data_IF_538456736314
#
_entry.id   IF_538456736314
#
_cell.length_a   1.000
_cell.length_b   1.000
_cell.length_c   1.000
_cell.angle_alpha   90.00
_cell.angle_beta   90.00
_cell.angle_gamma   90.00
#
_symmetry.space_group_name_H-M   'P 1'
#
loop_
_entity.id
_entity.type
_entity.pdbx_description
1 polymer ?
#
# COMPACT_ATOMS: atom_id res chain seq x y z
N UNK A 1 13.47 -23.87 -0.87
CA UNK A 1 13.50 -24.47 -2.53
C UNK A 1 11.67 -23.55 -2.73
N UNK A 2 11.57 -22.26 -3.28
CA UNK A 2 10.51 -21.49 -2.47
C UNK A 2 10.30 -20.83 -3.93
N UNK A 3 9.66 -21.89 -5.08
CA UNK A 3 9.44 -21.41 -6.03
C UNK A 3 8.24 -20.59 -6.29
N UNK A 4 8.68 -18.90 -6.04
CA UNK A 4 6.92 -17.97 -5.77
C UNK A 4 7.11 -16.74 -7.11
N UNK A 5 8.34 -17.14 -8.34
CA UNK A 5 8.56 -15.94 -9.04
C UNK A 5 7.83 -15.86 -10.17
N UNK A 6 6.67 -16.84 -10.79
CA UNK A 6 6.32 -16.72 -11.82
C UNK A 6 4.36 -16.59 -11.63
N UNK A 7 3.74 -16.15 -10.20
CA UNK A 7 2.78 -15.80 -10.52
C UNK A 7 2.14 -14.21 -10.51
N UNK A 8 2.34 -13.94 -11.93
CA UNK A 8 1.48 -12.54 -12.04
C UNK A 8 0.44 -12.00 -10.89
N UNK A 9 0.94 -11.07 -10.04
CA UNK A 9 0.35 -10.78 -9.12
C UNK A 9 -0.84 -9.73 -9.30
N UNK A 10 -1.93 -10.39 -9.33
CA UNK A 10 -3.41 -9.66 -9.63
C UNK A 10 -3.26 -7.84 -8.58
N UNK A 11 -4.27 -7.45 -9.02
CA UNK A 11 -4.28 -6.25 -9.19
C UNK A 11 -4.62 -5.77 -7.53
N UNK A 12 -5.19 -6.70 -7.16
CA UNK A 12 -5.61 -6.78 -5.54
C UNK A 12 -4.31 -6.76 -4.64
N UNK A 13 -3.23 -7.79 -4.84
CA UNK A 13 -2.49 -7.90 -3.91
C UNK A 13 -1.29 -6.98 -4.39
N UNK A 14 -1.50 -6.38 -5.92
CA UNK A 14 -0.10 -5.39 -6.07
C UNK A 14 -1.16 -4.20 -5.76
N UNK A 15 -1.56 -3.75 -5.35
CA UNK A 15 -2.38 -2.55 -4.71
C UNK A 15 -1.93 -2.66 -2.76
N UNK A 16 -2.46 -3.94 -2.82
CA UNK A 16 -1.55 -4.06 -1.02
C UNK A 16 -0.32 -3.64 -1.03
N UNK A 17 0.34 -4.95 -1.99
CA UNK A 17 1.59 -4.34 -1.98
C UNK A 17 2.13 -3.20 -2.02
N UNK A 18 1.90 -1.95 -2.90
CA UNK A 18 2.45 -1.05 -3.07
C UNK A 18 1.79 0.10 -1.94
N UNK A 19 0.86 -0.43 -0.81
CA UNK A 19 0.56 0.55 0.25
C UNK A 19 1.37 -0.30 1.47
N UNK A 20 1.52 -1.17 1.69
CA UNK A 20 2.82 -1.85 2.69
C UNK A 20 4.45 -1.15 2.25
N UNK A 21 4.71 -1.11 1.09
CA UNK A 21 6.07 -0.61 0.95
C UNK A 21 5.28 0.81 1.44
N UNK A 22 4.98 1.98 0.78
CA UNK A 22 4.99 2.95 0.76
C UNK A 22 4.28 3.71 2.60
N UNK A 23 3.66 2.54 3.33
CA UNK A 23 3.77 2.71 4.44
C UNK A 23 5.02 2.53 5.72
N UNK A 24 6.04 1.54 4.80
CA UNK A 24 7.64 1.59 5.72
C UNK A 24 8.42 2.46 5.25
N UNK A 25 8.08 3.16 4.20
CA UNK A 25 8.77 4.35 3.64
C UNK A 25 8.79 5.78 3.62
N UNK A 26 8.98 6.51 4.79
CA UNK A 26 8.61 7.17 5.07
C UNK A 26 9.16 8.37 4.71
N UNK A 27 9.94 8.43 3.98
CA UNK A 27 10.74 9.90 2.71
C UNK A 27 10.13 9.36 1.62
N UNK A 28 9.34 7.56 1.03
CA UNK A 28 8.67 7.94 0.28
C UNK A 28 9.20 7.24 -1.09
N UNK A 29 9.02 6.21 -2.41
CA UNK A 29 9.30 5.54 -3.20
C UNK A 29 9.10 6.92 -4.24
N UNK A 30 9.41 6.28 -5.30
CA UNK A 30 9.30 7.16 -6.60
C UNK A 30 8.74 6.08 -7.36
N UNK A 31 8.15 6.03 -8.55
CA UNK A 31 7.15 5.04 -9.48
C UNK A 31 8.30 3.94 -10.47
N UNK A 32 9.56 4.14 -10.14
CA UNK A 32 10.83 3.15 -10.87
C UNK A 32 10.75 2.60 -9.46
N UNK A 33 10.96 3.11 -8.49
CA UNK A 33 11.33 2.03 -7.27
C UNK A 33 10.05 1.23 -7.15
N UNK A 34 9.05 1.42 -7.13
CA UNK A 34 7.49 0.57 -6.78
C UNK A 34 7.43 -0.38 -7.85
N UNK A 35 7.87 0.06 -9.32
CA UNK A 35 7.74 -0.97 -10.83
C UNK A 35 8.68 -1.70 -10.44
N UNK A 36 10.16 -2.00 -9.90
CA UNK A 36 10.81 -2.34 -9.72
C UNK A 36 10.93 -3.75 -8.89
N UNK A 37 9.91 -2.76 -7.62
CA UNK A 37 9.78 -3.86 -5.99
C UNK A 37 8.55 -4.89 -6.58
N UNK A 38 7.73 -4.30 -7.18
CA UNK A 38 6.35 -4.81 -7.69
C UNK A 38 6.43 -5.80 -9.19
N UNK A 39 8.00 -5.36 -9.81
CA UNK A 39 7.57 -6.59 -11.27
C UNK A 39 6.68 -6.00 -12.18
N UNK A 40 6.46 -4.82 -12.19
CA UNK A 40 5.89 -4.29 -13.25
C UNK A 40 6.29 -3.21 -13.73
N UNK A 41 5.50 -2.29 -14.82
CA UNK A 41 5.63 -0.99 -15.40
C UNK A 41 5.41 -0.29 -14.54
N UNK A 42 6.09 1.27 -14.62
CA UNK A 42 5.77 2.53 -14.22
C UNK A 42 4.58 3.22 -14.50
N UNK A 43 4.19 2.86 -15.46
CA UNK A 43 2.56 2.95 -16.23
C UNK A 43 2.07 2.40 -15.20
N UNK A 44 1.94 0.97 -15.65
CA UNK A 44 1.42 0.06 -14.11
C UNK A 44 1.09 0.98 -12.79
N UNK A 45 2.26 0.98 -12.09
CA UNK A 45 2.36 1.70 -10.59
C UNK A 45 1.59 2.97 -11.09
N UNK A 46 2.13 3.93 -11.68
CA UNK A 46 0.91 5.38 -11.41
C UNK A 46 -0.52 5.20 -11.48
N UNK A 47 -1.07 4.10 -12.41
CA UNK A 47 -2.18 3.74 -12.65
C UNK A 47 -2.98 3.21 -11.03
N UNK A 48 -1.82 2.66 -10.69
CA UNK A 48 -2.34 1.89 -9.39
C UNK A 48 -2.19 2.93 -8.12
N UNK A 49 -1.36 3.80 -8.16
CA UNK A 49 -1.05 5.00 -7.34
C UNK A 49 -3.12 5.45 -7.21
N UNK A 50 -3.39 5.92 -8.58
CA UNK A 50 -4.62 6.86 -8.39
C UNK A 50 -5.85 5.72 -8.27
N UNK A 51 -5.67 4.40 -8.54
CA UNK A 51 -6.66 3.36 -7.76
C UNK A 51 -6.55 3.52 -6.30
N UNK A 52 -5.52 3.65 -5.50
CA UNK A 52 -5.33 3.74 -3.37
C UNK A 52 -6.29 4.73 -3.55
N UNK A 53 -6.01 6.35 -3.97
CA UNK A 53 -6.79 7.11 -4.10
C UNK A 53 -8.32 6.76 -4.14
N UNK A 54 -8.68 6.12 -4.84
CA UNK A 54 -10.12 5.82 -5.33
C UNK A 54 -10.48 4.85 -4.10
N UNK A 55 -9.73 3.81 -4.03
CA UNK A 55 -9.80 2.96 -2.50
C UNK A 55 -9.78 3.65 -1.05
N UNK A 56 -9.91 4.92 -1.09
CA UNK A 56 -9.68 6.12 0.49
C UNK A 56 -8.52 5.77 0.32
N UNK A 57 -7.23 5.48 0.09
CA UNK A 57 -5.81 4.82 0.65
C UNK A 57 -5.32 6.73 0.08
N UNK A 58 -5.11 7.90 1.20
CA UNK A 58 -4.50 8.87 0.70
C UNK A 58 -3.37 8.53 0.58
N UNK A 59 -2.55 8.84 -1.27
CA UNK A 59 -1.43 9.11 -1.59
C UNK A 59 -1.02 10.63 -1.81
N UNK A 60 0.45 11.19 -1.14
CA UNK A 60 0.96 11.89 -1.71
C UNK A 60 1.85 12.33 -2.48
N UNK A 61 2.24 13.04 -3.68
CA UNK A 61 3.24 12.76 -4.05
C UNK A 61 4.04 14.58 -3.85
N UNK A 62 5.58 14.05 -3.89
CA UNK A 62 6.47 15.50 -3.19
C UNK A 62 6.53 15.96 -4.62
N UNK A 63 7.11 17.20 -4.66
CA UNK A 63 7.65 17.83 -5.50
C UNK A 63 9.08 17.73 -6.03
N UNK A 64 9.83 17.04 -5.46
CA UNK A 64 10.94 16.63 -5.56
C UNK A 64 10.76 15.91 -7.21
N UNK A 65 12.57 15.87 -7.85
CA UNK A 65 12.52 15.36 -9.48
C UNK A 65 13.94 14.18 -9.61
N UNK A 66 13.49 13.25 -9.54
CA UNK A 66 11.87 12.15 -9.39
C UNK A 66 10.49 12.60 -8.47
N UNK A 67 9.43 12.64 -8.86
CA UNK A 67 8.75 12.55 -7.85
C UNK A 67 8.32 11.42 -6.82
N UNK A 68 8.43 11.63 -5.74
CA UNK A 68 8.13 10.34 -4.35
C UNK A 68 6.60 10.32 -4.48
N UNK A 69 6.60 8.83 -3.85
CA UNK A 69 4.94 9.10 -3.20
C UNK A 69 4.94 8.62 -1.96
N UNK A 70 4.35 9.36 -1.15
CA UNK A 70 4.31 8.50 0.55
C UNK A 70 2.72 8.51 1.37
N UNK A 71 2.39 7.79 1.93
CA UNK A 71 0.84 7.99 2.50
C UNK A 71 0.75 9.17 3.46
N UNK A 72 -0.21 9.73 3.77
CA UNK A 72 -0.42 10.95 4.63
C UNK A 72 -0.41 9.82 5.98
N UNK A 73 0.14 10.20 6.96
CA UNK A 73 0.17 10.57 8.50
C UNK A 73 -1.57 10.15 8.81
N UNK A 74 -1.54 9.15 9.44
CA UNK A 74 -2.56 8.86 10.51
C UNK A 74 -3.96 7.99 9.21
N UNK A 75 -3.80 8.02 8.42
CA UNK A 75 -5.09 7.68 7.35
C UNK A 75 -4.76 5.98 6.71
N UNK A 76 -3.65 5.28 7.37
CA UNK A 76 -3.19 3.90 6.71
C UNK A 76 -3.94 3.04 8.24
N UNK A 77 -4.69 1.99 8.10
CA UNK A 77 -5.04 0.70 8.90
C UNK A 77 -4.46 -0.13 7.85
N UNK A 78 -3.64 -0.79 7.79
CA UNK A 78 -3.40 -2.48 7.07
C UNK A 78 -4.78 -3.11 7.02
N UNK A 79 -5.32 -4.17 5.76
CA UNK A 79 -6.35 -4.71 5.80
C UNK A 79 -6.29 -5.82 7.38
N UNK A 80 -7.12 -5.51 7.95
CA UNK A 80 -6.63 -6.33 9.45
C UNK A 80 -8.16 -7.38 9.51
N UNK A 81 -8.23 -8.67 9.25
CA UNK A 81 -9.10 -9.28 9.59
C UNK A 81 -9.33 -9.80 10.96
N UNK A 82 -10.19 -9.08 11.58
CA UNK A 82 -10.44 -9.85 13.25
C UNK A 82 -12.16 -11.18 12.98
N UNK A 83 -11.53 -11.59 13.81
CA UNK A 83 -12.52 -12.27 14.25
C UNK A 83 -13.77 -11.47 14.76
N UNK A 84 -15.03 -12.03 15.25
CA UNK A 84 -16.03 -11.60 15.82
C UNK A 84 -15.58 -11.59 17.39
N UNK A 85 -14.72 -12.43 17.94
CA UNK A 85 -14.47 -12.30 19.40
C UNK A 85 -13.51 -10.96 19.62
N UNK A 86 -12.05 -11.02 18.21
CA UNK A 86 -11.34 -9.51 18.88
C UNK A 86 -12.29 -8.38 18.36
N UNK A 87 -12.98 -8.57 17.41
CA UNK A 87 -13.87 -7.19 17.31
C UNK A 87 -14.30 -6.87 18.51
N UNK A 88 -14.91 -7.81 19.44
CA UNK A 88 -15.51 -7.45 20.35
C UNK A 88 -14.57 -6.94 21.45
N UNK A 89 -13.32 -7.54 21.51
CA UNK A 89 -12.28 -7.63 22.01
C UNK A 89 -11.79 -5.90 22.30
N UNK A 90 -11.51 -5.37 20.93
CA UNK A 90 -11.08 -4.25 20.21
C UNK A 90 -12.18 -3.20 21.02
N UNK A 91 -13.83 -3.30 20.68
CA UNK A 91 -14.41 -2.16 20.94
C UNK A 91 -14.86 -2.29 22.26
N UNK A 92 -14.80 -3.10 23.31
CA UNK A 92 -14.82 -2.91 24.50
C UNK A 92 -13.15 -2.25 25.10
N UNK A 93 -12.10 -2.41 24.44
CA UNK A 93 -10.51 -2.04 24.87
C UNK A 93 -10.51 -0.55 24.79
N UNK A 94 -11.48 -0.15 23.67
CA UNK A 94 -11.19 1.41 22.85
C UNK A 94 -12.08 2.44 24.03
N UNK A 95 -12.95 2.03 24.76
CA UNK A 95 -13.83 2.75 25.48
C UNK A 95 -13.66 2.38 27.04
N UNK A 96 -12.05 2.30 27.52
CA UNK A 96 -11.78 2.22 28.73
C UNK A 96 -10.97 3.23 28.66
#
# INVERSE_FOLDING_TARGET
MDDHTDRAFTRAERLSRISTLLHAAPHGLSTAELARLCGVSQRTIQRDLVSLETLGIPVTESGEHPPRYTMVEGCYIPPVRLSLHEALALNLAARL
#
